data_IF_078519252311
#
_entry.id   IF_078519252311
#
_cell.length_a   1.000
_cell.length_b   1.000
_cell.length_c   1.000
_cell.angle_alpha   90.00
_cell.angle_beta   90.00
_cell.angle_gamma   90.00
#
_symmetry.space_group_name_H-M   'P 1'
#
loop_
_entity.id
_entity.type
_entity.pdbx_description
1 polymer ?
#
# COMPACT_ATOMS: atom_id res chain seq x y z
N UNK A 1 -2.21 28.39 16.80
CA UNK A 1 -2.57 29.51 15.80
C UNK A 1 -3.64 28.83 14.74
N UNK A 2 -4.32 29.60 15.13
CA UNK A 2 -5.45 29.44 14.03
C UNK A 2 -5.17 29.54 12.67
N UNK A 3 -5.79 29.29 11.49
CA UNK A 3 -5.51 29.62 10.28
C UNK A 3 -5.97 31.09 9.97
N UNK A 4 -7.21 31.45 10.59
CA UNK A 4 -7.49 32.79 10.31
C UNK A 4 -6.85 33.71 11.04
N UNK A 5 -5.14 33.17 11.55
CA UNK A 5 -4.44 34.19 11.95
C UNK A 5 -3.51 34.26 11.19
N UNK A 6 -3.27 33.76 9.94
CA UNK A 6 -2.58 33.93 8.68
C UNK A 6 -2.66 34.60 7.77
N UNK A 7 -1.92 35.64 7.37
CA UNK A 7 -1.94 36.31 6.32
C UNK A 7 -2.67 35.39 5.17
N UNK A 8 -4.05 36.22 4.75
CA UNK A 8 -4.41 35.19 3.18
C UNK A 8 -3.86 34.44 2.44
N UNK A 9 -2.78 35.00 1.84
CA UNK A 9 -1.76 34.34 1.19
C UNK A 9 -0.46 33.21 1.43
N UNK A 10 -0.93 33.18 3.05
CA UNK A 10 -0.30 31.92 3.64
C UNK A 10 -1.19 30.90 3.96
N UNK A 11 -2.44 31.21 3.84
CA UNK A 11 -3.40 29.76 4.48
C UNK A 11 -3.65 28.85 3.06
N UNK A 12 -3.30 27.86 3.39
CA UNK A 12 -3.54 26.59 2.98
C UNK A 12 -4.25 26.55 1.47
N UNK A 13 -5.64 26.88 1.71
CA UNK A 13 -6.55 26.92 0.49
C UNK A 13 -6.02 27.78 -0.38
N UNK A 14 -6.08 29.27 0.08
CA UNK A 14 -5.58 30.16 -1.21
C UNK A 14 -4.60 29.81 -1.74
N UNK A 15 -3.19 29.58 -0.87
CA UNK A 15 -1.77 28.59 -1.24
C UNK A 15 -2.16 28.04 -2.54
N UNK A 16 -3.21 26.60 -2.09
CA UNK A 16 -3.17 25.95 -2.88
C UNK A 16 -3.82 26.81 -4.49
N UNK A 17 -4.81 27.60 -4.77
CA UNK A 17 -5.51 27.73 -5.64
C UNK A 17 -4.11 29.50 -6.80
N UNK A 18 -3.88 29.35 -5.62
CA UNK A 18 -2.66 30.79 -6.07
C UNK A 18 -1.63 29.93 -7.37
N UNK A 19 -1.15 28.77 -6.16
CA UNK A 19 0.28 28.12 -6.84
C UNK A 19 0.27 26.86 -7.01
N UNK A 20 -0.80 26.16 -6.77
CA UNK A 20 -1.19 24.76 -6.88
C UNK A 20 -0.55 24.15 -6.04
N UNK A 21 -0.96 22.44 -6.03
CA UNK A 21 -0.31 21.47 -4.69
C UNK A 21 1.00 21.00 -4.31
N UNK A 22 1.92 21.65 -5.75
CA UNK A 22 2.95 21.52 -5.31
C UNK A 22 3.80 22.24 -3.95
N UNK A 23 3.27 23.78 -4.13
CA UNK A 23 3.48 24.67 -3.55
C UNK A 23 3.23 24.48 -2.11
N UNK A 24 2.65 23.73 -1.62
CA UNK A 24 2.64 23.26 -0.21
C UNK A 24 3.09 22.08 0.55
N UNK A 25 3.11 22.35 1.72
CA UNK A 25 4.03 21.59 2.63
C UNK A 25 3.16 20.39 2.87
N UNK A 26 3.40 19.44 3.38
CA UNK A 26 2.43 18.09 3.55
C UNK A 26 1.15 18.28 4.64
N UNK A 27 2.42 18.74 5.64
CA UNK A 27 0.98 19.22 6.62
C UNK A 27 -0.14 20.36 6.20
N UNK A 28 0.31 21.40 5.11
CA UNK A 28 -0.93 22.02 4.67
C UNK A 28 -1.81 21.48 3.80
N UNK A 29 -1.51 20.20 2.72
CA UNK A 29 -2.36 19.04 2.25
C UNK A 29 -2.77 18.36 3.46
N UNK A 30 -2.11 17.98 3.97
CA UNK A 30 -3.02 17.06 5.17
C UNK A 30 -4.40 18.38 5.97
N UNK A 31 -3.81 19.42 6.37
CA UNK A 31 -4.82 20.13 6.93
C UNK A 31 -5.95 20.47 6.18
N UNK A 32 -5.91 20.75 4.70
CA UNK A 32 -6.73 21.07 3.73
C UNK A 32 -7.93 19.99 4.26
N UNK A 33 -7.43 18.43 4.53
CA UNK A 33 -8.28 17.12 4.11
C UNK A 33 -9.10 17.16 5.60
N UNK A 34 -8.32 17.48 6.71
CA UNK A 34 -8.77 17.65 7.96
C UNK A 34 -9.57 18.32 8.19
N UNK A 35 -9.39 19.95 7.48
CA UNK A 35 -10.51 20.57 7.66
C UNK A 35 -10.24 22.05 8.90
N UNK A 36 -10.50 20.94 10.13
CA UNK A 36 -10.78 21.49 11.84
C UNK A 36 -9.44 20.92 12.10
N UNK A 37 -9.65 21.86 13.30
CA UNK A 37 -7.99 21.01 14.24
C UNK A 37 -8.78 20.78 15.46
N UNK A 38 -8.55 20.86 16.99
CA UNK A 38 -9.45 20.37 17.75
C UNK A 38 -9.29 21.75 18.92
N UNK A 39 -9.95 21.51 20.48
CA UNK A 39 -9.78 22.46 21.04
C UNK A 39 -8.31 22.68 21.69
N UNK A 40 -7.92 23.75 21.41
CA UNK A 40 -6.43 24.11 22.13
C UNK A 40 -5.63 23.69 20.75
N UNK A 41 -6.05 23.11 19.50
CA UNK A 41 -4.77 22.67 18.82
C UNK A 41 -5.47 23.24 17.36
N UNK A 42 -4.45 24.23 16.45
CA UNK A 42 -4.83 24.33 14.83
C UNK A 42 -5.16 23.28 14.27
N UNK A 43 -5.47 22.71 12.85
CA UNK A 43 -5.26 21.76 12.11
C UNK A 43 -4.02 21.87 11.38
N UNK A 44 -3.38 22.82 11.27
CA UNK A 44 -1.81 22.43 10.72
C UNK A 44 -0.91 21.42 11.85
N UNK A 45 -1.10 21.73 13.11
CA UNK A 45 -0.63 21.17 14.26
C UNK A 45 -1.36 19.93 14.47
N UNK A 46 -2.19 19.62 13.83
CA UNK A 46 -2.64 18.42 14.03
C UNK A 46 -2.27 17.72 13.13
N UNK A 47 -2.28 18.13 12.02
CA UNK A 47 -1.83 17.91 10.77
C UNK A 47 0.04 17.54 10.68
N UNK A 48 0.75 18.20 10.99
CA UNK A 48 1.83 18.16 11.25
C UNK A 48 2.07 16.90 12.40
N UNK A 49 1.18 16.77 13.75
CA UNK A 49 1.51 15.54 15.00
C UNK A 49 1.45 13.87 13.59
N UNK A 50 -0.13 14.39 13.19
CA UNK A 50 -0.63 12.98 12.48
C UNK A 50 0.58 12.75 11.65
N UNK A 51 1.34 13.35 10.78
CA UNK A 51 2.72 12.87 9.80
C UNK A 51 4.08 12.12 10.39
N UNK A 52 3.80 13.01 11.55
CA UNK A 52 4.90 12.62 12.33
C UNK A 52 4.83 11.38 13.10
N UNK A 53 4.09 11.23 13.45
CA UNK A 53 3.37 9.89 14.45
C UNK A 53 3.27 8.95 13.45
N UNK A 54 3.02 9.02 12.04
CA UNK A 54 2.79 8.16 11.13
C UNK A 54 4.36 7.90 10.19
N UNK A 55 5.05 8.56 10.53
CA UNK A 55 6.47 8.44 9.62
C UNK A 55 6.01 9.24 8.02
N UNK A 56 5.26 10.11 8.17
CA UNK A 56 5.04 10.99 6.51
C UNK A 56 3.53 10.16 5.51
N UNK A 57 3.73 11.01 4.45
CA UNK A 57 2.81 10.32 4.01
C UNK A 57 2.66 9.15 3.41
N UNK A 58 3.78 8.70 3.42
CA UNK A 58 4.51 7.14 3.12
C UNK A 58 3.38 5.45 4.29
N UNK A 59 3.45 6.22 5.26
CA UNK A 59 2.91 5.76 6.30
C UNK A 59 1.84 5.83 6.84
N UNK A 60 1.23 7.37 6.79
CA UNK A 60 -0.60 7.09 6.54
C UNK A 60 -0.75 6.71 5.79
N UNK A 61 -0.50 6.63 4.46
CA UNK A 61 -1.07 5.58 3.51
C UNK A 61 -1.25 4.32 3.54
N UNK A 62 -0.06 3.59 4.56
CA UNK A 62 0.05 2.16 4.93
C UNK A 62 -1.00 1.73 5.90
N UNK A 63 -1.59 2.88 6.41
CA UNK A 63 -3.15 2.83 7.86
C UNK A 63 -3.94 2.61 7.11
N UNK A 64 -4.59 1.34 8.15
CA UNK A 64 -5.86 0.69 8.18
C UNK A 64 -7.07 1.67 8.45
N UNK A 65 -8.26 2.17 8.46
CA UNK A 65 -9.13 2.99 9.15
C UNK A 65 -9.16 2.66 10.56
N UNK A 66 -8.52 1.29 11.08
CA UNK A 66 -8.85 1.13 12.25
C UNK A 66 -7.91 1.42 13.23
N UNK A 67 -6.49 2.09 12.63
CA UNK A 67 -5.43 2.87 12.78
C UNK A 67 -5.62 4.15 13.68
N UNK A 68 -6.73 4.99 12.92
CA UNK A 68 -6.87 6.17 13.44
C UNK A 68 -7.99 6.37 14.65
N UNK A 69 -8.55 5.12 14.79
CA UNK A 69 -9.47 5.10 16.31
C UNK A 69 -8.93 5.75 17.53
N UNK A 70 -7.78 5.38 17.64
CA UNK A 70 -6.97 5.79 18.81
C UNK A 70 -6.23 6.97 18.47
N UNK A 71 -6.64 7.85 17.77
CA UNK A 71 -5.59 9.32 17.29
C UNK A 71 -6.66 10.09 17.84
N UNK A 72 -6.17 10.83 19.05
CA UNK A 72 -6.92 11.94 19.42
C UNK A 72 -7.38 12.91 18.21
N UNK A 73 -8.39 13.64 18.37
CA UNK A 73 -8.76 14.62 17.03
C UNK A 73 -9.12 14.22 15.61
N UNK A 74 -8.89 13.11 15.73
CA UNK A 74 -9.69 11.67 14.45
C UNK A 74 -11.00 11.60 15.16
N UNK A 75 -12.15 12.66 14.86
CA UNK A 75 -13.54 12.11 14.59
C UNK A 75 -14.10 11.12 13.72
N UNK A 76 -14.97 10.62 13.91
CA UNK A 76 -15.73 9.92 12.70
C UNK A 76 -15.69 10.22 11.50
N UNK A 77 -16.10 11.33 11.07
CA UNK A 77 -16.12 12.02 9.52
C UNK A 77 -14.45 12.43 8.94
N UNK A 78 -13.77 12.87 10.25
CA UNK A 78 -11.81 12.86 9.64
C UNK A 78 -11.60 11.38 9.20
N UNK A 79 -11.76 10.38 10.27
CA UNK A 79 -11.31 9.09 9.75
C UNK A 79 -12.05 8.17 8.52
N UNK A 80 -13.29 8.91 8.21
CA UNK A 80 -14.02 8.11 6.95
C UNK A 80 -13.54 9.07 5.80
N UNK A 81 -13.02 10.50 5.68
CA UNK A 81 -12.39 11.04 4.49
C UNK A 81 -10.63 10.89 4.52
N UNK A 82 -10.11 10.32 5.95
CA UNK A 82 -8.81 10.14 5.26
C UNK A 82 -9.12 8.22 4.93
N UNK A 83 -9.88 7.56 5.23
CA UNK A 83 -10.08 6.13 4.60
C UNK A 83 -10.30 6.44 2.66
N UNK A 84 -11.43 7.01 2.71
CA UNK A 84 -11.83 7.35 1.37
C UNK A 84 -10.52 7.68 0.57
N UNK A 85 -10.09 8.78 0.95
CA UNK A 85 -8.47 9.18 -0.04
C UNK A 85 -7.53 8.18 -0.09
N UNK A 86 -7.34 7.18 0.97
CA UNK A 86 -6.29 6.04 0.89
C UNK A 86 -7.08 4.69 -0.47
N UNK A 87 -8.39 4.47 0.21
CA UNK A 87 -9.41 4.09 -0.63
C UNK A 87 -8.64 4.43 -2.56
N UNK A 88 -9.17 5.89 -2.61
CA UNK A 88 -8.75 6.30 -4.10
C UNK A 88 -7.77 6.33 -4.50
N UNK A 89 -6.86 6.19 -3.83
CA UNK A 89 -5.30 5.83 -4.06
C UNK A 89 -4.89 4.90 -4.49
N UNK A 90 -5.75 3.91 -3.86
CA UNK A 90 -5.50 2.18 -4.27
C UNK A 90 -5.91 1.99 -5.58
N UNK A 91 -7.16 2.58 -5.31
CA UNK A 91 -8.02 2.54 -7.13
C UNK A 91 -7.45 3.27 -8.14
N UNK A 92 -6.62 4.15 -7.82
CA UNK A 92 -6.19 4.98 -9.03
C UNK A 92 -5.01 4.10 -9.70
N UNK A 93 -3.84 3.61 -8.41
CA UNK A 93 -2.64 2.60 -8.75
C UNK A 93 -3.37 1.27 -9.55
N UNK A 94 -4.87 0.62 -9.32
CA UNK A 94 -5.42 -0.58 -9.72
C UNK A 94 -5.37 0.23 -10.75
N UNK A 95 -6.18 0.97 -11.38
CA UNK A 95 -6.43 1.64 -12.89
C UNK A 95 -4.93 1.97 -13.94
N UNK A 96 -4.05 2.08 -13.05
CA UNK A 96 -2.77 1.94 -14.06
C UNK A 96 -2.12 0.77 -13.99
N UNK A 97 -1.79 0.24 -13.23
CA UNK A 97 -1.51 -1.65 -13.63
C UNK A 97 -2.50 -2.05 -14.26
N UNK A 98 -3.91 -1.96 -14.44
CA UNK A 98 -4.48 -2.57 -15.38
C UNK A 98 -4.12 -2.25 -16.58
N UNK A 99 -3.72 -0.99 -17.07
CA UNK A 99 -4.00 -0.20 -18.32
C UNK A 99 -2.39 -0.51 -19.29
N UNK A 100 -1.11 -0.99 -18.50
CA UNK A 100 -0.14 -1.08 -19.09
C UNK A 100 0.48 -2.29 -18.49
N UNK A 101 1.38 -2.73 -19.38
CA UNK A 101 2.35 -3.96 -18.59
C UNK A 101 2.85 -3.62 -17.08
N UNK A 102 2.40 -4.48 -16.13
CA UNK A 102 3.53 -4.44 -14.95
C UNK A 102 4.72 -4.12 -14.84
N UNK A 103 5.61 -4.87 -15.90
CA UNK A 103 6.98 -5.00 -15.79
C UNK A 103 7.75 -3.48 -16.46
N UNK A 104 6.66 -2.51 -17.30
CA UNK A 104 7.29 -1.06 -17.52
C UNK A 104 7.38 -0.19 -15.97
N UNK A 105 6.61 -0.72 -15.07
CA UNK A 105 6.83 0.37 -13.91
C UNK A 105 7.05 -0.70 -12.12
N UNK A 106 7.77 -0.88 -12.26
CA UNK A 106 8.74 -2.04 -10.88
C UNK A 106 7.96 -1.51 -9.73
N UNK A 107 8.61 0.10 -9.57
CA UNK A 107 8.15 0.66 -8.61
C UNK A 107 6.73 1.06 -8.62
N UNK A 108 6.01 1.46 -9.45
CA UNK A 108 4.42 1.32 -9.39
C UNK A 108 3.85 0.02 -8.42
N UNK A 109 4.47 -1.22 -8.72
CA UNK A 109 4.01 -2.58 -8.46
C UNK A 109 4.32 -2.21 -6.96
N UNK A 110 5.72 -2.28 -6.43
CA UNK A 110 6.10 -1.94 -5.34
C UNK A 110 5.24 -1.17 -4.37
N UNK A 111 4.92 0.37 -5.05
CA UNK A 111 3.93 0.71 -3.78
C UNK A 111 2.79 0.81 -4.12
N UNK A 112 2.22 -0.11 -5.45
CA UNK A 112 0.84 -0.39 -4.99
C UNK A 112 0.82 -1.83 -3.96
N UNK A 113 1.35 -2.72 -3.84
CA UNK A 113 2.01 -3.80 -2.84
C UNK A 113 1.71 -3.07 -1.63
N UNK A 114 2.32 -2.30 -1.56
CA UNK A 114 2.96 -1.58 0.17
C UNK A 114 1.99 -0.95 0.57
N UNK A 115 0.98 -0.83 -0.34
CA UNK A 115 -0.09 0.36 -0.01
C UNK A 115 -1.54 -0.66 0.73
N UNK A 116 -1.59 -1.92 -0.14
CA UNK A 116 -2.17 -3.22 0.32
C UNK A 116 -1.43 -3.70 1.35
N UNK A 117 -0.12 -4.52 1.73
CA UNK A 117 -0.14 -5.05 2.25
C UNK A 117 1.26 -4.30 3.69
N UNK A 118 1.20 -3.02 3.91
CA UNK A 118 1.78 -2.39 4.80
C UNK A 118 1.31 -1.85 5.51
N UNK A 119 1.60 -2.41 7.27
CA UNK A 119 0.60 -2.25 8.41
C UNK A 119 -0.10 -3.17 8.78
N UNK A 120 -0.06 -3.97 8.37
CA UNK A 120 -1.28 -5.24 8.49
C UNK A 120 -0.72 -5.78 9.84
N UNK A 121 -1.48 -5.85 10.78
CA UNK A 121 -0.65 -6.46 11.74
C UNK A 121 -0.69 -7.93 12.02
N UNK A 122 -0.90 -8.55 11.13
CA UNK A 122 -1.11 -10.03 10.66
C UNK A 122 -0.36 -10.32 9.39
N UNK A 123 0.49 -11.54 9.02
CA UNK A 123 0.81 -11.72 8.13
C UNK A 123 -0.78 -12.38 7.29
N UNK A 124 -0.04 -11.40 5.52
CA UNK A 124 -0.95 -11.78 4.94
C UNK A 124 -0.16 -12.07 3.26
N UNK A 125 -0.60 -13.67 2.33
CA UNK A 125 -0.38 -13.74 1.23
C UNK A 125 -0.92 -13.19 0.34
N UNK A 126 -0.84 -12.44 -0.80
CA UNK A 126 -1.66 -12.08 -1.96
C UNK A 126 -1.33 -12.30 -3.00
N UNK A 127 -1.47 -11.95 -4.47
CA UNK A 127 -0.97 -12.68 -5.42
C UNK A 127 -1.88 -11.66 -6.53
N UNK A 128 -0.45 -10.75 -7.23
CA UNK A 128 -1.37 -10.34 -8.61
C UNK A 128 -1.39 -10.88 -9.49
N UNK A 129 -2.46 -10.99 -10.57
CA UNK A 129 -2.70 -11.58 -11.40
C UNK A 129 -2.65 -11.31 -12.95
N UNK A 130 -1.75 -11.44 -13.78
CA UNK A 130 -1.23 -11.05 -14.89
C UNK A 130 -1.84 -11.76 -16.00
N UNK A 131 -2.47 -10.93 -16.87
CA UNK A 131 -2.84 -11.46 -18.48
C UNK A 131 -1.42 -11.57 -19.51
N UNK A 132 -1.54 -12.47 -20.46
CA UNK A 132 -0.72 -12.81 -21.31
C UNK A 132 0.01 -11.45 -21.66
N UNK A 133 -0.31 -10.15 -21.92
CA UNK A 133 0.75 -9.10 -21.77
C UNK A 133 1.22 -8.35 -20.47
N UNK A 134 0.85 -9.07 -19.53
CA UNK A 134 1.55 -8.72 -17.88
C UNK A 134 0.89 -7.12 -17.51
N UNK A 135 -0.13 -7.61 -17.68
CA UNK A 135 -1.54 -6.51 -17.19
C UNK A 135 -2.10 -7.08 -15.82
N UNK A 136 -2.54 -6.33 -14.77
CA UNK A 136 -3.10 -6.74 -13.75
C UNK A 136 -4.27 -7.21 -13.98
N UNK A 137 -4.89 -8.15 -14.06
CA UNK A 137 -6.15 -8.99 -14.06
C UNK A 137 -6.66 -8.55 -12.74
N UNK A 138 -6.23 -9.34 -11.81
CA UNK A 138 -6.64 -9.11 -10.50
C UNK A 138 -5.49 -9.32 -9.05
N UNK A 139 -5.90 -8.57 -8.37
CA UNK A 139 -5.14 -8.69 -6.84
C UNK A 139 -6.37 -9.09 -5.89
N UNK A 140 -5.65 -10.58 -5.89
CA UNK A 140 -6.27 -11.35 -3.92
C UNK A 140 -5.19 -11.42 -3.52
N UNK A 141 -5.95 -11.49 -2.23
CA UNK A 141 -4.90 -11.85 -0.81
C UNK A 141 -5.69 -13.39 -0.53
N UNK A 142 -5.09 -14.34 -0.49
CA UNK A 142 -5.61 -15.79 -0.81
C UNK A 142 -5.46 -16.37 0.61
N UNK A 143 -4.08 -16.16 1.34
CA UNK A 143 -3.76 -16.70 2.80
C UNK A 143 -3.94 -15.44 3.90
N UNK A 144 -4.44 -15.59 5.04
CA UNK A 144 -3.89 -14.85 6.29
C UNK A 144 -3.17 -16.09 7.18
N UNK A 145 -2.17 -15.73 7.56
CA UNK A 145 -1.77 -16.30 8.99
C UNK A 145 -1.77 -15.69 10.33
N UNK A 146 -1.09 -16.27 10.86
CA UNK A 146 -0.79 -16.11 12.35
C UNK A 146 -0.09 -14.33 12.59
N UNK A 147 0.97 -14.29 13.82
CA UNK A 147 2.10 -13.18 13.80
C UNK A 147 3.15 -13.81 13.44
N UNK A 148 2.97 -14.75 12.68
CA UNK A 148 4.76 -15.77 12.76
C UNK A 148 4.83 -16.08 11.60
N UNK A 149 3.42 -17.32 10.89
CA UNK A 149 3.32 -17.89 10.01
C UNK A 149 2.27 -17.98 8.77
N UNK A 150 2.19 -17.81 8.02
CA UNK A 150 1.07 -17.90 6.61
C UNK A 150 1.58 -19.49 5.92
N UNK A 151 0.47 -20.41 5.95
CA UNK A 151 0.04 -21.42 5.41
C UNK A 151 -0.35 -21.22 3.84
N UNK A 152 0.73 -21.44 2.96
CA UNK A 152 0.22 -21.44 1.46
C UNK A 152 0.21 -22.57 0.54
N UNK A 153 -0.68 -22.64 0.43
CA UNK A 153 -1.12 -24.35 -0.38
C UNK A 153 -0.98 -23.91 -2.02
N UNK A 154 -0.04 -23.85 -2.62
CA UNK A 154 0.19 -24.10 -4.04
C UNK A 154 -0.99 -24.59 -4.87
N UNK A 155 -1.59 -25.41 -5.02
CA UNK A 155 -2.95 -25.74 -5.13
C UNK A 155 -4.25 -24.34 -5.51
N UNK A 156 -4.34 -23.36 -4.41
CA UNK A 156 -5.08 -22.83 -4.94
C UNK A 156 -4.78 -21.84 -5.03
N UNK A 157 -3.52 -21.58 -5.49
CA UNK A 157 -3.06 -20.48 -5.99
C UNK A 157 -3.06 -20.70 -7.59
N UNK A 158 -2.83 -21.87 -7.74
CA UNK A 158 -2.56 -22.16 -9.36
C UNK A 158 -4.41 -22.34 -9.79
N UNK A 159 -4.75 -23.04 -8.68
CA UNK A 159 -6.63 -22.90 -9.12
C UNK A 159 -7.31 -21.71 -9.28
N UNK A 160 -6.84 -19.62 -8.58
CA UNK A 160 -7.10 -18.96 -8.92
C UNK A 160 -6.47 -18.47 -10.12
N UNK A 161 -5.22 -18.91 -10.47
CA UNK A 161 -4.70 -18.40 -11.49
C UNK A 161 -5.48 -19.37 -12.86
N UNK A 162 -5.32 -20.54 -13.30
CA UNK A 162 -6.31 -20.77 -13.96
C UNK A 162 -7.91 -20.20 -14.20
N UNK A 163 -8.06 -19.48 -12.86
CA UNK A 163 -9.66 -19.40 -13.29
C UNK A 163 -9.91 -17.88 -13.52
N UNK A 164 -8.78 -17.16 -13.37
CA UNK A 164 -8.55 -15.87 -13.73
C UNK A 164 -7.78 -16.14 -15.02
N UNK A 165 -7.75 -16.80 -15.62
CA UNK A 165 -6.56 -17.21 -16.90
C UNK A 165 -5.28 -16.43 -16.91
N UNK A 166 -5.01 -16.23 -16.19
CA UNK A 166 -3.92 -15.50 -15.88
C UNK A 166 -2.85 -16.13 -16.77
N UNK A 167 -1.68 -15.66 -17.44
CA UNK A 167 -0.27 -15.94 -18.22
C UNK A 167 0.89 -15.61 -17.20
N UNK A 168 0.87 -15.08 -15.96
CA UNK A 168 1.91 -14.31 -15.26
C UNK A 168 1.19 -13.98 -13.33
N UNK A 169 1.86 -14.32 -12.65
CA UNK A 169 1.62 -14.01 -11.34
C UNK A 169 3.15 -13.24 -10.68
N UNK A 170 2.51 -11.95 -9.83
CA UNK A 170 3.64 -11.61 -8.96
C UNK A 170 2.92 -11.92 -7.85
N UNK A 171 4.09 -12.61 -6.51
CA UNK A 171 3.76 -12.74 -5.35
C UNK A 171 4.30 -11.74 -4.56
N UNK A 172 3.49 -11.61 -3.43
CA UNK A 172 3.48 -10.69 -1.92
C UNK A 172 3.22 -11.10 -0.84
N UNK A 173 3.92 -10.74 0.25
CA UNK A 173 3.43 -10.82 1.70
C UNK A 173 4.24 -9.91 2.22
N UNK A 174 3.35 -9.61 3.56
CA UNK A 174 4.29 -8.64 4.27
C UNK A 174 4.64 -9.27 5.49
N UNK A 175 6.13 -9.01 6.32
CA UNK A 175 6.12 -9.42 7.19
C UNK A 175 5.64 -8.32 8.91
N UNK A 176 4.38 -8.77 9.26
CA UNK A 176 4.17 -7.74 11.07
C UNK A 176 5.47 -6.99 11.51
N UNK A 177 6.67 -8.17 11.83
CA UNK A 177 7.91 -7.64 12.94
C UNK A 177 8.27 -6.17 11.86
N UNK A 178 8.02 -5.92 10.26
CA UNK A 178 8.54 -4.84 9.92
C UNK A 178 9.90 -4.81 9.01
N UNK A 179 10.31 -5.99 9.62
CA UNK A 179 11.74 -6.68 8.20
C UNK A 179 11.20 -7.11 6.89
N UNK A 180 11.59 -5.84 5.97
CA UNK A 180 11.10 -6.94 4.01
C UNK A 180 12.34 -8.35 4.35
N UNK A 181 13.31 -8.57 4.93
CA UNK A 181 14.29 -9.61 4.52
C UNK A 181 13.59 -11.10 4.36
N UNK A 182 13.62 -11.39 3.09
CA UNK A 182 13.05 -12.72 2.74
C UNK A 182 13.82 -14.02 3.74
N UNK A 183 12.99 -14.71 4.32
CA UNK A 183 13.30 -15.69 4.94
C UNK A 183 13.66 -17.11 4.38
N UNK A 184 14.40 -17.90 4.93
CA UNK A 184 14.96 -19.40 3.89
C UNK A 184 13.37 -20.33 3.33
N UNK A 185 11.99 -20.14 3.92
CA UNK A 185 10.78 -20.54 4.15
C UNK A 185 10.41 -19.82 3.27
N UNK A 186 10.20 -18.27 2.53
CA UNK A 186 9.90 -17.26 1.28
C UNK A 186 10.67 -17.93 0.27
N UNK A 187 11.93 -18.29 0.48
CA UNK A 187 12.67 -18.61 -0.45
C UNK A 187 11.85 -20.22 -1.33
N UNK A 188 11.85 -20.61 -0.34
CA UNK A 188 11.23 -22.61 -0.23
C UNK A 188 9.58 -22.11 -0.93
N UNK A 189 9.54 -21.13 -0.75
CA UNK A 189 7.84 -21.23 -1.00
C UNK A 189 7.67 -20.47 -2.50
N UNK A 190 8.43 -20.02 -2.94
CA UNK A 190 8.71 -18.84 -4.16
C UNK A 190 8.79 -20.45 -5.08
N UNK A 191 9.89 -20.80 -4.81
CA UNK A 191 10.23 -22.37 -5.64
C UNK A 191 9.45 -23.17 -5.84
N UNK A 192 8.60 -23.25 -4.77
CA UNK A 192 7.45 -24.26 -4.71
C UNK A 192 6.34 -23.73 -5.47
N UNK A 193 5.50 -22.96 -5.53
CA UNK A 193 5.07 -21.95 -6.27
C UNK A 193 5.09 -22.08 -8.11
N UNK A 194 6.51 -21.24 -8.05
CA UNK A 194 7.51 -21.34 -9.50
C UNK A 194 6.97 -22.47 -10.16
N UNK A 195 7.58 -23.86 -9.38
CA UNK A 195 7.50 -25.39 -10.31
C UNK A 195 5.88 -25.63 -10.37
N UNK A 196 4.49 -25.60 -9.37
CA UNK A 196 3.62 -25.83 -9.41
C UNK A 196 2.86 -24.81 -10.67
N UNK A 197 3.02 -23.91 -10.59
CA UNK A 197 2.61 -22.75 -11.88
C UNK A 197 2.95 -22.80 -12.95
N UNK A 198 4.24 -23.09 -13.19
CA UNK A 198 5.11 -23.53 -14.39
C UNK A 198 4.57 -24.92 -15.30
N UNK A 199 3.95 -25.89 -14.40
CA UNK A 199 3.24 -26.90 -14.57
C UNK A 199 2.09 -27.06 -15.43
N UNK A 200 1.62 -25.29 -15.44
CA UNK A 200 0.38 -25.05 -16.33
C UNK A 200 0.65 -23.41 -17.20
N UNK A 201 1.63 -23.71 -17.40
CA UNK A 201 2.57 -22.48 -18.39
C UNK A 201 2.36 -20.70 -17.64
N UNK A 202 2.08 -20.68 -16.32
CA UNK A 202 1.58 -19.79 -15.63
C UNK A 202 3.44 -19.16 -15.04
N UNK A 203 3.90 -18.24 -15.04
CA UNK A 203 5.11 -17.93 -14.86
C UNK A 203 5.08 -16.69 -13.18
N UNK A 204 5.81 -17.10 -12.49
CA UNK A 204 5.85 -16.28 -11.71
C UNK A 204 7.51 -15.62 -12.14
N UNK A 205 6.79 -13.89 -11.89
CA UNK A 205 7.73 -12.73 -12.10
C UNK A 205 8.54 -12.68 -11.32
N UNK A 206 7.87 -12.19 -9.92
CA UNK A 206 8.42 -12.02 -8.92
C UNK A 206 7.50 -11.99 -7.78
N UNK A 207 8.05 -12.16 -6.60
CA UNK A 207 8.00 -12.59 -5.01
C UNK A 207 8.65 -10.97 -4.01
N UNK A 208 7.64 -10.17 -3.72
CA UNK A 208 7.80 -9.09 -3.15
C UNK A 208 7.38 -9.28 -1.60
N UNK A 209 8.33 -8.72 -0.56
CA UNK A 209 8.17 -8.78 0.76
C UNK A 209 8.07 -7.28 0.94
N UNK A 210 7.22 -7.04 2.33
CA UNK A 210 6.91 -6.09 2.36
C UNK A 210 7.16 -5.84 4.01
N UNK A 211 7.85 -4.75 4.55
CA UNK A 211 8.06 -4.34 5.74
C UNK A 211 7.66 -2.93 5.96
N UNK A 212 8.08 -2.70 7.35
CA UNK A 212 7.90 -1.00 7.55
C UNK A 212 8.79 0.02 6.96
N UNK A 213 8.36 0.32 5.84
CA UNK A 213 9.02 1.52 4.97
C UNK A 213 9.51 0.64 3.68
N UNK A 214 9.53 -0.64 3.39
CA UNK A 214 10.30 -0.73 2.50
C UNK A 214 9.44 -1.83 1.82
N UNK A 215 9.88 -2.08 0.40
CA UNK A 215 9.64 -3.40 -0.38
C UNK A 215 10.39 -4.18 -1.26
N UNK A 216 11.15 -5.41 -0.95
CA UNK A 216 11.51 -6.06 -1.06
C UNK A 216 11.43 -7.14 -2.56
N UNK A 217 12.39 -7.08 -3.84
CA UNK A 217 11.75 -7.56 -4.16
C UNK A 217 13.19 -8.81 -4.65
N UNK A 218 12.48 -9.95 -4.88
CA UNK A 218 13.02 -11.75 -5.21
C UNK A 218 14.14 -11.35 -6.68
N UNK A 219 13.38 -10.85 -7.49
CA UNK A 219 13.91 -11.08 -9.21
C UNK A 219 14.88 -9.97 -9.22
N UNK A 220 14.87 -8.63 -8.22
CA UNK A 220 15.64 -7.87 -8.01
C UNK A 220 17.53 -8.50 -7.41
N UNK A 221 16.40 -9.24 -6.58
CA UNK A 221 17.87 -9.97 -5.88
C UNK A 221 18.68 -11.36 -6.37
N UNK A 222 17.86 -11.76 -7.41
CA UNK A 222 18.12 -12.85 -8.23
C UNK A 222 18.25 -13.95 -7.61
N UNK A 223 16.66 -14.20 -6.96
CA UNK A 223 16.70 -15.11 -6.15
C UNK A 223 15.09 -16.27 -6.84
N UNK A 224 15.02 -15.40 -7.88
CA UNK A 224 13.99 -16.06 -8.86
C UNK A 224 14.43 -16.40 -9.95
#
# INVERSE_FOLDING_TARGET
>A
MDLKDLPAAARPREKLLAHGPAALADAELLALLLRTGLKGKGVLALASELLEAFGGYAGLLRRQPDDFRRVKGLGPAKRAELAAVLEMARRALDQQLQRGPVFDSPSKVKDYVALRLGGLPREVFGVLFLDGQHRLVEWRELFQGTLTQTSVYPREVVRQALALNAGAVILAHNHPSGLAEPSRADEYLTTTLKTALGLVDIRVLDHLVVGAGQVVSFAERGLI
#
